data_IF_351651192817
#
_entry.id   IF_351651192817
#
_cell.length_a   1.000
_cell.length_b   1.000
_cell.length_c   1.000
_cell.angle_alpha   90.00
_cell.angle_beta   90.00
_cell.angle_gamma   90.00
#
_symmetry.space_group_name_H-M   'P 1'
#
loop_
_entity.id
_entity.type
_entity.pdbx_description
1 polymer ?
#
# COMPACT_ATOMS: atom_id res chain seq x y z
N UNK A 1 1.36 -18.59 -18.04
CA UNK A 1 1.16 -17.18 -18.46
C UNK A 1 1.04 -16.05 -17.32
N UNK A 2 1.60 -15.38 -17.26
CA UNK A 2 2.01 -14.48 -16.49
C UNK A 2 1.35 -13.14 -16.20
N UNK A 3 0.53 -12.99 -15.37
CA UNK A 3 -0.18 -11.94 -15.00
C UNK A 3 0.80 -10.90 -14.55
N UNK A 4 0.04 -9.51 -14.71
CA UNK A 4 0.69 -8.01 -14.52
C UNK A 4 -0.72 -7.71 -13.40
N UNK A 5 -0.29 -7.26 -12.29
CA UNK A 5 -0.93 -6.25 -11.42
C UNK A 5 -0.08 -5.78 -10.24
N UNK A 6 -0.91 -4.73 -9.80
CA UNK A 6 -0.57 -3.94 -8.54
C UNK A 6 -1.10 -4.80 -7.36
N UNK A 7 -0.36 -4.89 -6.68
CA UNK A 7 -0.65 -5.30 -5.15
C UNK A 7 -1.27 -4.05 -4.70
N UNK A 8 -2.40 -4.60 -3.15
CA UNK A 8 -2.63 -3.83 -2.22
C UNK A 8 -1.06 -3.51 -1.17
N UNK A 9 -1.04 -1.99 -1.36
CA UNK A 9 -0.15 -1.62 0.00
C UNK A 9 -1.30 -1.33 1.25
N UNK A 10 -0.59 -1.84 2.29
CA UNK A 10 -1.06 -1.79 3.82
C UNK A 10 -0.30 -0.51 4.64
N UNK A 11 -0.55 0.62 4.54
CA UNK A 11 0.54 2.26 4.88
C UNK A 11 -0.71 2.56 6.27
N UNK A 12 0.07 2.62 7.25
CA UNK A 12 -0.05 3.28 8.04
C UNK A 12 -0.78 5.06 8.14
N UNK A 13 -1.46 5.62 8.68
CA UNK A 13 -1.63 6.48 8.78
C UNK A 13 -0.91 8.05 8.81
N UNK A 14 0.55 7.79 9.32
CA UNK A 14 1.68 8.05 9.85
C UNK A 14 2.11 8.50 8.52
N UNK A 15 2.01 7.27 7.34
CA UNK A 15 2.62 6.98 6.71
C UNK A 15 4.01 6.04 6.35
N UNK A 16 3.91 5.06 7.43
CA UNK A 16 4.98 3.75 7.51
C UNK A 16 4.35 2.70 6.38
N UNK A 17 5.14 2.13 5.61
CA UNK A 17 4.60 1.37 4.99
C UNK A 17 4.60 0.07 5.70
N UNK A 18 3.84 -0.90 5.61
CA UNK A 18 3.72 -1.69 6.24
C UNK A 18 4.02 -2.79 5.88
N UNK A 19 3.17 -3.36 4.78
CA UNK A 19 2.93 -4.31 3.63
C UNK A 19 2.70 -3.76 2.33
N UNK A 20 3.50 -3.68 1.63
CA UNK A 20 3.54 -3.44 -0.04
C UNK A 20 2.94 -4.68 -1.09
N UNK A 21 2.70 -5.90 -0.46
CA UNK A 21 2.45 -6.79 -0.66
C UNK A 21 1.00 -7.47 0.07
N UNK A 22 -0.03 -6.58 0.36
CA UNK A 22 -0.70 -7.49 1.24
C UNK A 22 -1.71 -8.41 1.16
N UNK A 23 -2.03 -8.38 -0.37
CA UNK A 23 -2.74 -9.37 -1.37
C UNK A 23 -1.80 -10.59 -1.10
N UNK A 24 -0.51 -10.33 -2.27
CA UNK A 24 -0.08 -11.49 -2.20
C UNK A 24 0.94 -12.07 -1.32
N UNK A 25 0.79 -11.16 -0.30
CA UNK A 25 2.03 -11.76 1.38
C UNK A 25 1.08 -11.27 2.62
N UNK A 26 -0.51 -12.09 2.65
CA UNK A 26 -0.99 -11.62 3.95
C UNK A 26 -0.72 -11.49 5.21
N UNK A 27 1.01 -12.91 5.06
CA UNK A 27 0.71 -12.46 6.27
C UNK A 27 1.67 -11.40 7.48
N UNK A 28 2.15 -10.85 6.52
CA UNK A 28 2.93 -9.52 7.12
C UNK A 28 2.02 -8.44 7.51
N UNK A 29 0.03 -8.30 7.02
CA UNK A 29 -0.51 -7.59 7.44
C UNK A 29 -0.56 -7.32 8.98
N UNK A 30 -0.56 -5.72 9.48
CA UNK A 30 -0.61 -5.97 10.95
C UNK A 30 -1.94 -4.23 10.88
N UNK A 31 -2.70 -4.38 11.79
CA UNK A 31 -3.74 -3.67 12.38
C UNK A 31 -3.29 -2.32 12.34
N UNK A 32 -2.38 -2.18 12.97
CA UNK A 32 -1.56 -0.94 13.62
C UNK A 32 -0.01 -1.16 13.51
N UNK A 33 0.49 0.01 13.04
CA UNK A 33 2.19 0.59 12.82
C UNK A 33 2.62 0.20 14.38
N UNK A 34 3.60 -0.79 14.33
CA UNK A 34 4.68 -0.99 15.22
C UNK A 34 5.70 -0.03 15.78
N UNK A 35 5.63 0.98 14.53
CA UNK A 35 6.32 2.26 14.67
C UNK A 35 5.99 3.64 15.52
N UNK A 36 4.50 3.76 15.24
CA UNK A 36 3.80 4.59 15.85
C UNK A 36 2.28 4.63 16.20
N UNK A 37 2.27 3.71 16.16
CA UNK A 37 0.83 2.80 16.72
C UNK A 37 -0.32 3.43 16.19
N UNK A 38 -0.50 4.30 14.95
CA UNK A 38 -1.84 4.34 14.07
C UNK A 38 -2.48 3.46 13.53
N UNK A 39 -2.80 3.77 13.09
CA UNK A 39 -4.06 2.37 12.42
C UNK A 39 -3.18 2.43 10.74
N UNK A 40 -3.28 0.86 10.63
CA UNK A 40 -2.99 1.18 9.16
C UNK A 40 -4.38 0.35 8.39
N UNK A 41 -4.25 1.17 7.13
CA UNK A 41 -5.35 1.26 5.52
C UNK A 41 -4.60 0.96 4.54
N UNK A 42 -5.58 0.06 4.00
CA UNK A 42 -5.43 -0.70 2.58
C UNK A 42 -6.18 0.15 1.38
N UNK A 43 -6.71 0.96 1.24
CA UNK A 43 -7.49 1.75 0.69
C UNK A 43 -7.61 3.57 1.21
N UNK A 44 -7.52 4.19 -0.07
CA UNK A 44 -7.98 5.48 0.45
C UNK A 44 -9.29 5.79 1.11
N UNK A 45 -8.90 6.69 2.09
CA UNK A 45 -10.24 7.16 3.42
C UNK A 45 -11.58 8.02 1.85
N UNK A 46 -10.81 8.67 1.04
CA UNK A 46 -12.05 9.57 -0.16
C UNK A 46 -12.78 8.80 -0.87
N UNK A 47 -12.04 7.63 -1.90
CA UNK A 47 -13.01 6.76 -2.77
C UNK A 47 -12.57 5.60 -2.39
N UNK A 48 -12.14 5.19 -0.88
CA UNK A 48 -12.35 3.61 -1.25
C UNK A 48 -11.36 2.76 -2.22
N UNK A 49 -10.60 3.22 -3.04
CA UNK A 49 -9.88 2.28 -4.22
C UNK A 49 -8.62 2.17 -3.31
N UNK A 50 -8.02 0.51 -3.63
CA UNK A 50 -7.30 0.01 -3.14
C UNK A 50 -5.86 1.01 -3.37
N UNK A 51 -4.87 1.32 -2.60
CA UNK A 51 -3.63 1.57 -2.29
C UNK A 51 -2.67 1.11 -3.01
N UNK A 52 -2.35 1.40 -3.97
CA UNK A 52 -1.07 0.55 -5.24
C UNK A 52 -0.07 0.04 -4.49
N UNK A 53 0.33 -1.08 -4.15
CA UNK A 53 1.13 -1.61 -3.66
C UNK A 53 2.35 -2.35 -5.04
N UNK A 54 2.98 -2.96 -4.95
CA UNK A 54 3.70 -3.56 -5.69
C UNK A 54 3.35 -3.87 -6.88
N UNK A 55 4.13 -3.73 -8.09
CA UNK A 55 4.00 -4.18 -9.33
C UNK A 55 4.35 -5.28 -9.42
N UNK A 56 3.22 -6.57 -9.76
CA UNK A 56 3.65 -7.86 -10.07
C UNK A 56 4.03 -7.83 -11.53
N UNK A 57 5.29 -8.24 -11.94
CA UNK A 57 5.20 -7.85 -13.75
C UNK A 57 5.31 -9.28 -14.36
N UNK A 58 4.87 -10.77 -13.53
CA UNK A 58 5.16 -12.08 -13.95
C UNK A 58 6.86 -12.51 -13.35
N UNK A 59 7.48 -11.36 -13.48
CA UNK A 59 8.81 -11.99 -12.62
C UNK A 59 9.15 -11.84 -10.82
N UNK A 60 9.85 -11.03 -10.60
CA UNK A 60 10.20 -11.22 -9.28
C UNK A 60 9.41 -9.42 -8.50
N UNK A 61 8.62 -9.75 -7.31
CA UNK A 61 8.13 -8.08 -7.16
C UNK A 61 9.43 -8.05 -6.09
N UNK A 62 9.64 -6.71 -5.82
CA UNK A 62 10.44 -6.19 -5.52
C UNK A 62 10.28 -4.89 -4.05
N UNK A 63 9.65 -5.40 -2.92
CA UNK A 63 9.19 -4.61 -1.81
C UNK A 63 10.36 -3.40 -1.81
N UNK A 64 11.30 -3.94 -1.59
CA UNK A 64 12.20 -2.91 -1.44
C UNK A 64 12.74 -1.76 -2.54
N UNK A 65 12.12 -1.90 -3.24
CA UNK A 65 12.05 -0.53 -4.18
C UNK A 65 10.70 0.25 -4.23
N UNK A 66 9.80 0.00 -3.55
CA UNK A 66 8.61 0.27 -3.73
C UNK A 66 8.39 1.94 -2.76
N UNK A 67 8.09 2.86 -3.43
CA UNK A 67 7.56 4.08 -2.60
C UNK A 67 6.28 4.26 -2.63
N UNK A 68 5.85 4.71 -1.82
CA UNK A 68 4.79 5.21 -1.33
C UNK A 68 4.19 5.97 -1.97
N UNK A 69 2.63 6.00 -2.46
CA UNK A 69 2.19 7.01 -3.32
C UNK A 69 2.04 8.24 -2.30
N UNK A 70 2.14 9.79 -2.93
CA UNK A 70 1.37 10.63 -2.47
C UNK A 70 -0.20 10.94 -2.41
N UNK A 71 -1.03 10.46 -3.37
CA UNK A 71 -1.99 10.80 -3.79
C UNK A 71 -2.59 9.74 -4.73
N UNK A 72 -3.84 9.45 -4.32
CA UNK A 72 -4.83 8.23 -3.94
C UNK A 72 -4.69 8.30 -6.31
N UNK A 73 -4.36 7.64 -6.85
CA UNK A 73 -4.66 6.83 -8.39
C UNK A 73 -5.88 7.30 -8.71
N UNK A 74 -6.99 7.01 -8.15
CA UNK A 74 -8.15 6.87 -8.49
C UNK A 74 -9.14 8.42 -8.38
N UNK A 75 -9.33 9.11 -7.39
CA UNK A 75 -9.62 10.13 -7.13
C UNK A 75 -8.85 11.27 -6.92
N UNK A 76 -7.38 11.11 -7.27
CA UNK A 76 -6.37 11.96 -6.73
C UNK A 76 -6.53 12.98 -5.25
N UNK A 77 -7.21 12.41 -4.47
CA UNK A 77 -7.02 13.20 -3.48
C UNK A 77 -5.50 12.52 -2.50
N UNK A 78 -4.91 13.56 -1.83
CA UNK A 78 -3.55 13.44 -0.66
C UNK A 78 -4.10 12.50 0.04
N UNK A 79 -3.37 11.35 0.45
CA UNK A 79 -3.05 9.97 1.76
C UNK A 79 -3.00 11.16 2.79
N UNK A 80 -3.61 10.57 3.55
CA UNK A 80 -3.17 10.97 5.12
C UNK A 80 -2.10 11.41 5.30
N UNK A 81 -0.80 10.96 4.95
CA UNK A 81 0.63 11.50 5.06
C UNK A 81 1.06 11.86 4.52
N UNK A 82 0.22 12.88 3.32
CA UNK A 82 0.86 14.08 2.10
C UNK A 82 0.34 15.00 3.08
N UNK A 83 0.66 15.86 2.64
CA UNK A 83 1.09 17.22 3.65
C UNK A 83 1.58 18.36 2.18
#
# INVERSE_FOLDING_TARGET
MTETWYDTAQICEGGHVINPMSVGSPAHNQRFCHMCGKAAITACPACTAPIRGVFHDGGSARPAEYARPSYCHNCGKAYPWTR
#
